data_IF_570894261526
#
_entry.id   IF_570894261526
#
_cell.length_a   1.000
_cell.length_b   1.000
_cell.length_c   1.000
_cell.angle_alpha   90.00
_cell.angle_beta   90.00
_cell.angle_gamma   90.00
#
_symmetry.space_group_name_H-M   'P 1'
#
loop_
_entity.id
_entity.type
_entity.pdbx_description
1 polymer ?
#
# COMPACT_ATOMS: atom_id res chain seq x y z
N UNK A 1 11.96 -24.50 0.32
CA UNK A 1 11.64 -23.45 0.66
C UNK A 1 12.58 -22.83 1.12
N UNK A 2 14.03 -22.15 0.32
CA UNK A 2 14.80 -21.49 1.27
C UNK A 2 14.91 -21.23 2.54
N UNK A 3 15.81 -21.85 3.53
CA UNK A 3 16.21 -20.54 4.71
C UNK A 3 16.62 -19.57 4.36
N UNK A 4 15.33 -18.31 4.25
CA UNK A 4 15.78 -16.99 3.89
C UNK A 4 15.68 -16.68 4.86
N UNK A 5 17.04 -15.96 5.76
CA UNK A 5 17.59 -15.51 6.81
C UNK A 5 17.57 -13.77 6.54
N UNK A 6 16.75 -13.43 6.90
CA UNK A 6 16.61 -11.13 6.91
C UNK A 6 17.96 -11.37 7.65
N UNK A 7 18.66 -10.81 7.23
CA UNK A 7 19.90 -9.64 7.71
C UNK A 7 19.02 -8.67 8.49
N UNK A 8 20.18 -7.81 9.35
CA UNK A 8 19.89 -6.72 9.85
C UNK A 8 20.03 -5.13 9.01
N UNK A 9 19.38 -4.64 8.81
CA UNK A 9 19.35 -3.44 7.41
C UNK A 9 17.84 -2.47 8.27
N UNK A 10 18.68 -0.93 8.19
CA UNK A 10 18.09 0.04 8.33
C UNK A 10 17.58 0.91 7.62
N UNK A 11 16.69 1.75 7.10
CA UNK A 11 16.83 3.25 6.57
C UNK A 11 16.79 3.97 7.15
N UNK A 12 17.38 5.28 6.84
CA UNK A 12 17.15 6.57 7.92
C UNK A 12 15.84 7.53 7.35
N UNK A 13 15.15 7.79 6.34
CA UNK A 13 14.08 8.31 5.70
C UNK A 13 12.43 7.18 5.64
N UNK A 14 11.17 7.92 5.71
CA UNK A 14 10.33 7.30 5.28
C UNK A 14 9.80 8.11 4.10
N UNK A 15 9.14 7.55 3.11
CA UNK A 15 9.06 5.64 2.68
C UNK A 15 10.92 5.46 2.21
N UNK A 16 10.89 3.92 2.53
CA UNK A 16 12.10 3.25 2.62
C UNK A 16 12.25 3.27 1.05
N UNK A 17 13.48 2.92 0.71
CA UNK A 17 14.03 2.50 -0.92
C UNK A 17 13.96 1.06 -1.05
N UNK A 18 12.98 0.42 -2.22
CA UNK A 18 13.27 -1.16 -1.87
C UNK A 18 14.59 -1.45 -2.89
N UNK A 19 15.10 -0.83 -4.08
CA UNK A 19 15.99 -0.91 -4.22
C UNK A 19 17.48 -1.36 -3.59
N UNK A 20 17.46 -0.87 -2.31
CA UNK A 20 18.38 -1.13 -1.33
C UNK A 20 17.69 -2.15 0.06
N UNK A 21 16.98 -2.95 -0.28
CA UNK A 21 16.89 -4.12 0.21
C UNK A 21 17.56 -5.30 -0.27
N UNK A 22 18.07 -6.04 1.07
CA UNK A 22 18.73 -7.36 1.12
C UNK A 22 18.21 -8.05 1.43
N UNK A 23 17.87 -9.54 1.33
CA UNK A 23 17.45 -9.86 0.23
C UNK A 23 16.31 -8.95 -0.24
N UNK A 24 16.13 -8.40 -1.89
CA UNK A 24 15.15 -7.90 -2.69
C UNK A 24 13.91 -8.47 -2.50
N UNK A 25 12.24 -7.64 -2.16
CA UNK A 25 11.26 -8.32 -1.80
C UNK A 25 11.24 -9.20 -2.79
N UNK A 26 10.39 -10.33 -2.44
CA UNK A 26 9.38 -11.23 -3.88
C UNK A 26 7.99 -10.03 -3.42
N UNK A 27 7.61 -9.61 -5.77
CA UNK A 27 6.24 -8.94 -5.13
C UNK A 27 5.23 -9.83 -6.40
N UNK A 28 6.16 -10.66 -7.51
CA UNK A 28 5.30 -11.77 -7.98
C UNK A 28 5.55 -13.00 -8.06
N UNK A 29 4.77 -14.31 -8.03
CA UNK A 29 5.53 -15.34 -8.67
C UNK A 29 5.60 -15.90 -9.74
N UNK A 30 6.51 -16.59 -10.08
CA UNK A 30 6.73 -16.75 -12.04
C UNK A 30 5.94 -17.81 -12.58
N UNK A 31 4.96 -18.87 -11.57
CA UNK A 31 4.16 -19.61 -12.20
C UNK A 31 2.72 -18.62 -12.11
N UNK A 32 2.22 -17.33 -11.61
CA UNK A 32 1.23 -16.46 -11.69
C UNK A 32 0.78 -16.50 -13.44
N UNK A 33 -0.49 -16.72 -13.38
CA UNK A 33 -0.65 -16.31 -14.83
C UNK A 33 -2.63 -15.91 -14.95
N UNK A 34 -2.06 -14.69 -15.06
CA UNK A 34 -3.58 -14.16 -15.40
C UNK A 34 -4.66 -14.35 -16.20
N UNK A 35 -5.67 -13.82 -16.14
CA UNK A 35 -6.89 -14.55 -16.71
C UNK A 35 -7.75 -13.27 -16.99
N UNK A 36 -7.33 -12.06 -17.28
CA UNK A 36 -7.46 -10.82 -17.88
C UNK A 36 -8.92 -10.66 -17.17
N UNK A 37 -8.87 -10.37 -15.82
CA UNK A 37 -9.98 -10.38 -15.05
C UNK A 37 -10.47 -8.67 -14.74
N UNK A 38 -9.14 -8.10 -15.12
CA UNK A 38 -9.05 -6.59 -14.59
C UNK A 38 -8.97 -5.69 -16.61
N UNK A 39 -9.43 -7.05 -17.55
CA UNK A 39 -9.25 -6.03 -18.76
C UNK A 39 -9.75 -4.65 -19.20
N UNK A 40 -9.29 -3.70 -19.08
CA UNK A 40 -10.12 -2.26 -19.85
C UNK A 40 -10.09 -1.63 -18.85
N UNK A 41 -9.63 -2.06 -17.60
CA UNK A 41 -9.78 -1.26 -15.86
C UNK A 41 -8.86 -0.52 -15.69
N UNK A 42 -8.74 0.70 -15.12
CA UNK A 42 -7.68 1.43 -14.62
C UNK A 42 -7.79 1.55 -13.11
N UNK A 43 -6.39 1.40 -12.35
CA UNK A 43 -6.00 1.45 -11.25
C UNK A 43 -5.18 2.27 -10.64
N UNK A 44 -6.01 3.50 -9.48
CA UNK A 44 -5.39 4.10 -8.87
C UNK A 44 -4.71 3.40 -7.67
N UNK A 45 -2.95 3.42 -7.83
CA UNK A 45 -2.33 2.59 -6.61
C UNK A 45 -1.78 3.81 -5.54
N UNK A 46 -1.64 3.98 -4.46
CA UNK A 46 -1.08 5.03 -3.65
C UNK A 46 0.31 4.19 -3.15
N UNK A 47 1.18 4.67 -2.98
CA UNK A 47 2.56 4.01 -2.59
C UNK A 47 2.85 2.85 -3.29
N UNK A 48 2.37 2.61 -5.14
CA UNK A 48 3.06 1.89 -5.91
C UNK A 48 3.90 1.80 -5.96
N UNK A 49 4.98 2.51 -5.66
CA UNK A 49 6.59 2.61 -6.33
C UNK A 49 7.08 0.93 -6.25
N UNK A 50 6.33 0.68 -4.64
CA UNK A 50 7.67 -0.77 -4.11
C UNK A 50 6.53 -1.47 -3.16
N UNK A 51 6.61 -2.34 -2.24
CA UNK A 51 6.52 -3.21 -1.32
C UNK A 51 5.28 -3.76 -2.03
N UNK A 52 3.71 -3.47 -1.04
CA UNK A 52 2.57 -4.22 -1.53
C UNK A 52 2.02 -3.54 -2.92
N UNK A 53 2.28 -2.25 -3.03
CA UNK A 53 1.48 -1.39 -3.61
C UNK A 53 2.54 -1.85 -5.38
N UNK A 54 3.93 -2.27 -5.03
CA UNK A 54 4.32 -2.97 -6.72
C UNK A 54 3.53 -3.65 -6.48
N UNK A 55 3.66 -5.05 -6.08
CA UNK A 55 2.89 -6.35 -5.82
C UNK A 55 1.53 -6.10 -6.34
N UNK A 56 0.86 -5.13 -5.98
CA UNK A 56 -0.42 -4.68 -6.41
C UNK A 56 -0.84 -4.71 -7.77
N UNK A 57 0.28 -3.61 -8.21
CA UNK A 57 0.37 -2.84 -9.60
C UNK A 57 0.95 -4.25 -10.78
N UNK A 58 1.41 -4.45 -10.10
CA UNK A 58 2.16 -5.93 -11.31
C UNK A 58 0.81 -6.95 -11.28
N UNK A 59 0.59 -7.32 -10.57
CA UNK A 59 -0.75 -8.55 -10.42
C UNK A 59 -2.10 -7.69 -10.97
N UNK A 60 -2.26 -6.41 -11.00
CA UNK A 60 -3.36 -5.92 -11.73
C UNK A 60 -3.01 -5.60 -13.45
N UNK A 61 -1.64 -5.20 -13.49
CA UNK A 61 -0.73 -5.22 -14.87
C UNK A 61 -1.34 -6.72 -15.52
N UNK A 62 -0.92 -7.75 -14.84
CA UNK A 62 -0.89 -9.06 -15.48
C UNK A 62 -2.19 -9.67 -15.45
N UNK A 63 -3.66 -8.98 -15.09
CA UNK A 63 -5.24 -9.39 -14.99
C UNK A 63 -5.06 -8.10 -16.11
N UNK A 64 -4.56 -7.41 -16.64
CA UNK A 64 -5.04 -6.53 -18.22
C UNK A 64 -5.46 -5.13 -17.44
N UNK A 65 -5.22 -4.20 -15.80
CA UNK A 65 -5.43 -3.27 -15.93
C UNK A 65 -4.15 -2.66 -16.51
N UNK A 66 -4.17 -1.32 -16.89
CA UNK A 66 -3.60 -0.12 -16.57
C UNK A 66 -3.46 0.46 -15.46
N UNK A 67 -2.33 0.90 -14.73
CA UNK A 67 -1.60 2.26 -13.59
C UNK A 67 -1.47 3.39 -13.49
N UNK A 68 -1.58 3.70 -12.32
CA UNK A 68 -1.41 5.24 -12.16
C UNK A 68 -0.38 4.47 -10.48
N UNK A 69 0.72 4.59 -10.56
CA UNK A 69 1.22 4.95 -9.61
C UNK A 69 1.68 5.87 -8.49
N UNK A 70 0.80 6.32 -7.45
CA UNK A 70 1.33 7.74 -6.81
C UNK A 70 2.01 7.18 -5.69
N UNK A 71 3.17 8.14 -5.62
CA UNK A 71 4.11 7.34 -4.53
C UNK A 71 5.15 9.56 -4.20
N UNK A 72 5.90 9.55 -3.08
CA UNK A 72 6.08 10.85 -2.42
C UNK A 72 7.79 10.97 -2.84
N UNK A 73 8.66 10.25 -3.07
CA UNK A 73 9.97 10.81 -3.59
C UNK A 73 11.13 9.63 -4.21
N UNK A 74 10.28 8.30 -4.14
CA UNK A 74 11.12 6.95 -4.59
C UNK A 74 11.21 7.08 -5.80
N UNK A 75 11.60 8.03 -6.69
CA UNK A 75 11.72 8.24 -7.76
C UNK A 75 12.76 6.58 -9.09
N UNK A 76 13.16 6.27 -8.57
CA UNK A 76 14.16 4.83 -8.69
C UNK A 76 12.97 3.83 -9.01
N UNK A 77 12.92 3.47 -7.47
CA UNK A 77 11.34 2.61 -7.10
C UNK A 77 10.47 2.69 -7.99
N UNK A 78 9.58 3.67 -8.42
CA UNK A 78 8.59 4.01 -9.13
C UNK A 78 8.70 4.17 -10.92
N UNK A 79 9.96 4.22 -10.92
CA UNK A 79 10.24 4.08 -12.76
C UNK A 79 10.82 2.62 -12.89
N UNK A 80 11.22 1.43 -11.56
CA UNK A 80 11.46 -0.04 -11.94
C UNK A 80 9.66 -0.63 -12.07
N UNK A 81 9.09 0.02 -10.95
CA UNK A 81 7.98 -0.81 -11.14
C UNK A 81 6.87 -0.40 -12.41
N UNK A 82 7.01 0.93 -12.94
CA UNK A 82 6.48 1.31 -14.24
C UNK A 82 6.85 0.77 -15.11
N UNK A 83 8.59 0.31 -15.53
CA UNK A 83 8.83 -0.53 -16.41
C UNK A 83 8.47 -2.13 -16.26
N UNK A 84 8.08 -2.44 -15.12
CA UNK A 84 7.52 -4.08 -15.03
C UNK A 84 6.00 -4.02 -15.23
N UNK A 85 5.07 -3.20 -15.23
CA UNK A 85 3.93 -2.86 -15.76
C UNK A 85 3.90 -2.86 -17.08
N UNK A 86 4.92 -2.08 -17.89
CA UNK A 86 4.92 -1.74 -18.97
C UNK A 86 5.38 -3.33 -20.12
N UNK A 87 6.17 -3.45 -19.16
CA UNK A 87 6.75 -5.37 -19.28
C UNK A 87 5.32 -6.17 -19.90
N UNK A 88 4.10 -5.92 -18.57
CA UNK A 88 2.83 -7.17 -18.92
C UNK A 88 2.29 -6.42 -19.53
N UNK A 89 2.40 -4.94 -20.81
CA UNK A 89 1.75 -4.50 -21.94
C UNK A 89 0.55 -3.80 -21.57
N UNK A 90 0.76 -3.44 -20.70
CA UNK A 90 -0.06 -2.50 -19.69
C UNK A 90 0.54 -0.85 -19.97
N UNK A 91 -0.47 0.03 -19.43
CA UNK A 91 -0.28 1.50 -19.86
C UNK A 91 0.08 1.85 -18.19
N UNK A 92 1.14 2.81 -17.86
CA UNK A 92 1.68 3.12 -16.24
C UNK A 92 1.54 4.22 -16.43
N UNK A 93 0.98 5.28 -15.65
CA UNK A 93 1.15 6.64 -15.23
C UNK A 93 1.66 7.05 -14.16
N UNK A 94 3.26 8.07 -13.80
CA UNK A 94 4.05 8.06 -12.37
C UNK A 94 3.52 9.26 -11.98
N UNK A 95 2.73 9.62 -11.12
CA UNK A 95 2.29 10.12 -10.17
C UNK A 95 2.87 11.12 -8.59
N UNK A 96 4.10 11.99 -8.98
CA UNK A 96 4.66 12.15 -8.21
C UNK A 96 4.40 13.32 -6.50
N UNK A 97 4.23 13.09 -5.82
CA UNK A 97 3.57 14.01 -4.89
C UNK A 97 2.84 13.19 -2.94
N UNK A 98 2.35 14.40 -2.21
CA UNK A 98 2.55 13.64 -1.13
C UNK A 98 0.55 13.55 -1.12
N UNK A 99 -0.01 12.45 -1.09
CA UNK A 99 -1.45 11.93 -0.77
C UNK A 99 -1.93 12.83 0.43
N UNK A 100 -1.13 13.66 1.78
CA UNK A 100 -1.56 14.28 2.69
C UNK A 100 -2.34 15.55 2.37
N UNK A 101 -1.86 16.43 1.00
CA UNK A 101 -2.67 17.23 0.45
C UNK A 101 -3.95 17.09 -0.42
N UNK A 102 -4.79 17.32 0.31
CA UNK A 102 -6.02 17.27 -0.59
C UNK A 102 -5.97 17.78 -2.16
N UNK A 103 -5.23 18.80 -2.21
CA UNK A 103 -5.16 19.43 -3.90
C UNK A 103 -4.18 18.83 -4.84
N UNK A 104 -3.61 17.92 -3.90
CA UNK A 104 -2.76 17.12 -5.34
C UNK A 104 -3.55 15.58 -5.37
N UNK A 105 -4.41 15.01 -3.94
CA UNK A 105 -5.28 14.07 -4.13
C UNK A 105 -6.34 14.42 -5.12
N UNK A 106 -6.99 15.76 -5.67
CA UNK A 106 -7.32 16.19 -7.09
C UNK A 106 -6.43 15.97 -8.24
N UNK A 107 -5.34 16.41 -8.22
CA UNK A 107 -4.24 15.86 -9.22
C UNK A 107 -4.03 14.81 -9.60
N UNK A 108 -4.09 13.77 -8.88
CA UNK A 108 -4.33 12.32 -9.05
C UNK A 108 -5.26 11.46 -10.14
N UNK A 109 -6.15 12.82 -9.55
CA UNK A 109 -7.22 11.67 -10.52
C UNK A 109 -7.20 12.54 -11.60
N UNK A 110 -7.16 13.78 -11.80
CA UNK A 110 -7.36 14.31 -13.20
C UNK A 110 -6.13 14.07 -13.97
N UNK A 111 -5.40 13.72 -13.57
CA UNK A 111 -3.89 12.85 -13.92
C UNK A 111 -4.36 11.39 -14.77
N UNK A 112 -4.83 10.54 -14.01
CA UNK A 112 -5.05 9.46 -14.24
C UNK A 112 -6.50 9.45 -15.63
N UNK A 113 -7.47 10.22 -15.49
CA UNK A 113 -8.03 10.67 -16.20
C UNK A 113 -7.65 11.04 -17.76
N UNK A 114 -6.97 11.98 -17.60
CA UNK A 114 -5.83 12.43 -19.22
C UNK A 114 -4.84 11.45 -19.24
N UNK A 115 -4.32 11.10 -18.66
CA UNK A 115 -3.44 9.82 -19.30
C UNK A 115 -3.76 8.45 -19.41
N UNK A 116 -4.80 7.79 -18.85
CA UNK A 116 -5.19 6.65 -18.98
C UNK A 116 -6.34 6.22 -19.70
N UNK A 117 -7.17 7.35 -19.39
CA UNK A 117 -8.86 7.56 -19.63
C UNK A 117 -9.73 6.88 -18.88
N UNK A 118 -9.75 6.81 -17.70
CA UNK A 118 -10.58 6.13 -16.75
C UNK A 118 -9.64 6.22 -15.44
N UNK A 119 -11.17 5.72 -14.31
CA UNK A 119 -10.47 5.29 -13.15
C UNK A 119 -11.64 4.02 -12.45
N UNK A 120 -11.70 3.09 -12.40
CA UNK A 120 -12.60 1.85 -11.91
C UNK A 120 -11.80 1.55 -10.51
N UNK A 121 -10.77 1.28 -10.29
CA UNK A 121 -10.29 1.02 -9.08
C UNK A 121 -9.30 1.80 -8.13
N UNK A 122 -9.72 2.01 -6.90
CA UNK A 122 -8.69 2.70 -6.34
C UNK A 122 -7.98 2.31 -4.83
N UNK A 123 -7.04 2.23 -4.79
CA UNK A 123 -6.07 1.20 -3.76
C UNK A 123 -5.03 2.40 -3.17
N UNK A 124 -6.08 2.64 -2.05
CA UNK A 124 -5.58 3.44 -0.47
C UNK A 124 -4.02 2.23 0.07
N UNK A 125 -3.10 2.55 0.02
CA UNK A 125 -1.97 1.60 0.26
C UNK A 125 -0.75 2.59 0.74
N UNK A 126 -0.64 3.72 0.23
CA UNK A 126 0.52 4.56 0.83
C UNK A 126 0.32 4.88 2.59
N UNK A 127 0.96 4.79 3.24
CA UNK A 127 1.39 4.51 4.64
C UNK A 127 2.46 4.85 5.41
N UNK A 128 2.63 5.74 6.44
CA UNK A 128 3.90 6.13 7.16
C UNK A 128 3.63 5.24 8.39
N UNK A 129 4.94 4.72 9.40
CA UNK A 129 5.01 3.91 10.35
C UNK A 129 6.31 4.66 11.29
N UNK A 130 5.86 4.82 12.27
CA UNK A 130 7.25 5.46 13.28
C UNK A 130 7.26 4.33 14.59
N UNK A 131 8.35 3.80 15.06
CA UNK A 131 8.66 3.16 16.32
C UNK A 131 8.55 3.94 17.89
N UNK A 132 7.76 4.06 18.54
CA UNK A 132 7.85 5.14 20.02
C UNK A 132 8.33 3.67 20.84
N UNK A 133 9.27 4.10 21.70
CA UNK A 133 9.41 3.26 22.84
C UNK A 133 8.45 3.81 24.34
N UNK A 134 7.82 4.92 24.07
CA UNK A 134 7.34 5.55 25.29
C UNK A 134 6.21 6.11 24.58
N UNK A 135 4.99 6.05 24.77
CA UNK A 135 3.50 7.26 24.32
C UNK A 135 4.37 8.29 24.70
N UNK A 136 4.81 8.75 25.26
CA UNK A 136 5.87 10.18 25.86
C UNK A 136 6.62 11.37 24.86
N UNK A 137 7.39 9.86 24.18
CA UNK A 137 7.96 10.17 22.73
C UNK A 137 7.37 10.87 21.54
N UNK A 138 6.42 10.40 21.71
CA UNK A 138 5.28 11.01 20.14
C UNK A 138 4.83 12.46 20.08
N UNK A 139 5.75 12.92 19.28
CA UNK A 139 5.20 14.21 19.03
C UNK A 139 3.91 14.93 18.64
N UNK A 140 3.29 16.14 18.80
CA UNK A 140 1.86 15.60 18.02
C UNK A 140 2.44 16.07 16.47
N UNK A 141 3.06 16.94 16.00
CA UNK A 141 3.27 17.29 14.46
C UNK A 141 3.58 15.60 14.02
N UNK A 142 4.14 14.86 14.42
CA UNK A 142 4.31 13.46 14.11
C UNK A 142 2.98 12.44 13.98
N UNK A 143 2.18 12.61 14.90
CA UNK A 143 0.81 11.72 15.41
C UNK A 143 0.01 12.85 14.19
N UNK A 144 -0.07 14.01 13.70
CA UNK A 144 -1.22 14.71 12.51
C UNK A 144 -0.23 14.32 11.68
N UNK A 145 1.39 13.94 10.84
CA UNK A 145 0.89 13.47 9.94
C UNK A 145 1.23 12.16 9.53
N UNK A 146 0.92 11.50 10.61
CA UNK A 146 0.44 9.76 10.69
C UNK A 146 -0.82 9.93 10.08
N UNK A 147 -1.94 10.55 10.85
CA UNK A 147 -3.25 10.70 10.58
C UNK A 147 -3.24 11.27 9.23
N UNK A 148 -2.69 12.30 8.65
CA UNK A 148 -2.79 13.03 7.47
C UNK A 148 -2.45 11.87 6.34
N UNK A 149 -1.03 11.09 6.19
CA UNK A 149 -1.03 10.46 5.38
C UNK A 149 -1.59 9.09 5.37
N UNK A 150 -2.09 8.25 6.58
CA UNK A 150 -2.47 7.07 6.51
C UNK A 150 -3.87 6.77 6.39
N UNK A 151 -4.91 8.21 6.94
CA UNK A 151 -6.20 8.13 7.56
C UNK A 151 -7.09 9.68 6.28
N UNK A 152 -6.61 10.94 6.28
CA UNK A 152 -6.98 11.87 5.71
C UNK A 152 -6.99 11.83 4.43
N UNK A 153 -6.14 11.47 3.51
CA UNK A 153 -5.73 10.95 2.58
C UNK A 153 -6.70 9.77 2.33
N UNK A 154 -7.29 9.29 2.60
CA UNK A 154 -8.63 7.79 2.10
C UNK A 154 -10.03 8.83 1.73
N UNK A 155 -9.94 9.84 2.60
CA UNK A 155 -11.21 10.88 2.75
C UNK A 155 -11.06 11.98 1.28
N UNK A 156 -9.97 12.34 1.30
CA UNK A 156 -9.54 13.84 -0.05
C UNK A 156 -9.58 12.62 -1.08
N UNK A 157 -8.88 11.39 -1.94
CA UNK A 157 -8.75 10.73 -2.45
C UNK A 157 -9.81 9.96 -2.84
N UNK A 158 -10.94 9.16 -1.79
CA UNK A 158 -12.18 9.22 -2.61
C UNK A 158 -13.18 10.18 -2.87
N UNK A 159 -12.80 11.22 -2.20
CA UNK A 159 -14.10 12.24 -2.67
C UNK A 159 -13.64 12.85 -3.99
N UNK A 160 -11.83 12.99 -4.41
CA UNK A 160 -11.70 13.41 -5.61
C UNK A 160 -12.30 12.18 -7.20
N UNK A 161 -11.92 10.84 -6.35
CA UNK A 161 -12.17 9.92 -7.51
C UNK A 161 -13.61 9.32 -7.32
N UNK A 162 -14.98 9.38 -6.35
CA UNK A 162 -16.08 9.05 -6.61
C UNK A 162 -16.89 9.56 -7.77
N UNK A 163 -16.64 11.28 -8.19
CA UNK A 163 -17.65 11.48 -9.19
C UNK A 163 -17.38 10.78 -10.75
N UNK A 164 -15.96 10.27 -10.70
CA UNK A 164 -15.59 9.51 -12.39
C UNK A 164 -15.79 7.84 -11.71
N UNK A 165 -16.21 7.24 -10.70
CA UNK A 165 -16.56 6.07 -10.53
C UNK A 165 -17.98 5.66 -10.80
N UNK A 166 -18.29 4.56 -11.15
CA UNK A 166 -19.51 3.60 -11.30
C UNK A 166 -19.66 2.26 -10.86
N UNK A 167 -20.81 1.67 -10.83
CA UNK A 167 -21.18 0.39 -11.04
C UNK A 167 -20.20 -0.56 -11.01
N UNK A 168 -19.80 -1.14 -10.15
CA UNK A 168 -18.62 -2.47 -10.32
C UNK A 168 -17.36 -1.77 -9.97
N UNK A 169 -17.17 -0.73 -9.70
CA UNK A 169 -15.91 -0.53 -9.59
C UNK A 169 -15.68 -0.23 -7.89
N UNK A 170 -14.51 -0.52 -7.96
CA UNK A 170 -13.74 -0.77 -6.40
C UNK A 170 -12.71 0.20 -5.94
N UNK A 171 -12.88 0.41 -4.22
CA UNK A 171 -12.12 1.09 -3.50
C UNK A 171 -11.14 -0.14 -2.38
N UNK A 172 -10.00 0.10 -2.38
CA UNK A 172 -9.61 -1.00 -1.66
C UNK A 172 -8.48 -0.50 -1.06
N UNK A 173 -8.78 -0.82 0.55
CA UNK A 173 -7.39 -0.25 1.47
C UNK A 173 -6.71 -0.99 2.27
N UNK A 174 -5.39 -0.68 2.13
CA UNK A 174 -4.77 -1.37 3.05
C UNK A 174 -4.17 -1.14 4.93
N UNK A 175 -5.07 -1.89 5.14
CA UNK A 175 -5.21 -1.85 6.56
C UNK A 175 -4.16 -2.62 7.51
N UNK A 176 -3.91 -3.41 8.69
CA UNK A 176 -3.32 -4.04 9.19
C UNK A 176 -3.59 -4.76 10.33
N UNK A 177 -3.21 -5.98 10.38
CA UNK A 177 -3.02 -7.05 11.90
C UNK A 177 -3.18 -6.05 12.86
N UNK A 178 -2.01 -5.01 12.89
CA UNK A 178 -2.04 -3.97 14.30
C UNK A 178 -3.71 -3.35 14.49
N UNK A 179 -4.32 -3.11 13.29
CA UNK A 179 -5.81 -3.02 13.95
C UNK A 179 -6.47 -3.48 14.86
N UNK A 180 -6.11 -4.75 14.98
CA UNK A 180 -6.85 -5.59 15.73
C UNK A 180 -6.51 -6.07 16.67
N UNK A 181 -5.08 -6.55 17.24
CA UNK A 181 -3.97 -6.84 18.15
C UNK A 181 -3.64 -5.84 18.83
N UNK A 182 -3.56 -4.61 18.66
CA UNK A 182 -2.53 -3.26 18.93
C UNK A 182 -1.23 -3.78 18.87
N UNK A 183 -0.48 -2.87 18.78
CA UNK A 183 1.32 -2.60 18.78
C UNK A 183 1.50 -1.53 19.92
N UNK A 184 2.38 -2.22 21.18
CA UNK A 184 2.97 -0.94 22.18
C UNK A 184 3.90 -0.30 22.06
N UNK A 185 4.58 -0.22 20.84
CA UNK A 185 5.42 1.11 19.67
C UNK A 185 5.21 1.31 18.35
N UNK A 186 3.99 1.23 18.19
CA UNK A 186 3.66 1.48 16.82
C UNK A 186 2.06 2.46 17.16
N UNK A 187 1.96 3.38 18.14
CA UNK A 187 0.51 3.59 19.05
C UNK A 187 0.04 4.20 17.53
N UNK A 188 0.23 5.67 16.92
CA UNK A 188 -0.47 6.20 15.70
C UNK A 188 -1.06 5.30 14.80
N UNK A 189 0.67 4.44 14.53
CA UNK A 189 0.58 3.98 13.34
C UNK A 189 -1.44 2.75 13.63
N UNK A 190 -1.01 2.46 14.51
CA UNK A 190 -2.13 0.93 14.96
C UNK A 190 -3.21 1.89 15.15
N UNK A 191 -3.62 2.84 15.64
CA UNK A 191 -4.82 4.21 15.78
C UNK A 191 -5.10 4.20 14.47
N UNK A 192 -4.30 4.81 13.33
CA UNK A 192 -4.35 5.00 12.15
C UNK A 192 -5.22 4.20 11.19
N UNK A 193 -4.84 2.47 11.18
CA UNK A 193 -5.35 1.09 10.53
C UNK A 193 -6.60 0.97 11.46
N UNK A 194 -6.58 1.17 12.72
CA UNK A 194 -8.16 0.72 12.98
C UNK A 194 -9.07 1.88 12.36
N UNK A 195 -8.05 3.07 12.26
CA UNK A 195 -9.68 4.39 11.55
C UNK A 195 -9.60 3.83 10.17
N UNK A 196 -8.99 3.40 9.45
CA UNK A 196 -9.46 2.83 7.84
C UNK A 196 -10.05 1.67 7.83
N UNK A 197 -9.94 0.96 9.39
CA UNK A 197 -10.94 -0.43 9.07
C UNK A 197 -12.37 0.06 9.21
N UNK A 198 -12.91 0.90 10.75
CA UNK A 198 -14.28 2.02 10.25
C UNK A 198 -14.07 2.57 9.01
N UNK A 199 -13.46 2.97 8.55
CA UNK A 199 -13.64 4.10 7.55
C UNK A 199 -14.17 2.86 6.27
N UNK A 200 -13.32 2.02 6.12
CA UNK A 200 -14.11 1.27 4.84
C UNK A 200 -15.91 0.55 5.20
N UNK A 201 -15.85 0.12 6.10
CA UNK A 201 -17.02 -0.12 6.25
C UNK A 201 -18.18 1.27 6.18
N UNK A 202 -17.91 2.26 6.63
CA UNK A 202 -18.92 3.27 6.32
C UNK A 202 -18.83 3.49 4.98
N UNK A 203 -17.81 3.71 4.21
CA UNK A 203 -17.97 4.00 2.65
C UNK A 203 -18.55 2.85 2.01
N UNK A 204 -18.34 1.15 2.65
CA UNK A 204 -19.11 0.33 1.71
C UNK A 204 -20.70 0.28 1.93
N UNK A 205 -20.90 1.16 3.35
CA UNK A 205 -22.76 1.23 3.40
C UNK A 205 -22.87 2.40 2.63
N UNK A 206 -22.02 3.17 2.49
CA UNK A 206 -22.10 4.83 1.87
C UNK A 206 -22.43 4.63 0.41
N UNK A 207 -21.76 3.60 0.16
CA UNK A 207 -21.66 3.15 -1.67
C UNK A 207 -22.61 2.69 -2.30
N UNK A 208 -23.14 1.63 -1.25
CA UNK A 208 -23.47 0.59 -1.52
C UNK A 208 -24.47 0.88 -2.84
N UNK A 209 -25.76 1.97 -2.49
CA UNK A 209 -26.42 2.13 -3.49
C UNK A 209 -25.68 2.67 -4.94
N UNK A 210 -24.71 2.41 -4.86
CA UNK A 210 -24.06 3.13 -6.70
C UNK A 210 -23.15 1.73 -7.35
N UNK A 211 -23.29 1.08 -6.18
CA UNK A 211 -22.80 -0.21 -6.28
C UNK A 211 -21.31 -0.33 -6.63
N UNK A 212 -20.96 0.85 -6.04
CA UNK A 212 -19.04 0.61 -6.10
C UNK A 212 -18.64 -0.14 -4.68
N UNK A 213 -18.02 -1.22 -4.57
CA UNK A 213 -17.60 -2.69 -3.28
C UNK A 213 -16.35 -1.26 -2.63
N UNK A 214 -16.37 -1.88 -1.56
CA UNK A 214 -15.28 -0.87 -0.79
C UNK A 214 -15.25 -2.55 0.34
N UNK A 215 -13.48 -2.56 0.13
CA UNK A 215 -13.02 -3.65 0.95
C UNK A 215 -11.97 -3.04 1.28
N UNK A 216 -11.02 -4.17 2.60
CA UNK A 216 -9.76 -3.33 2.82
C UNK A 216 -9.31 -4.90 3.43
N UNK A 217 -7.94 -4.96 3.16
CA UNK A 217 -7.09 -6.14 3.47
C UNK A 217 -6.06 -6.13 4.32
N UNK A 218 -5.71 -6.87 5.69
CA UNK A 218 -5.24 -6.83 6.62
C UNK A 218 -4.11 -7.16 7.19
N UNK A 219 -2.78 -7.08 6.09
CA UNK A 219 -1.54 -7.84 6.12
C UNK A 219 -1.09 -7.97 7.63
N UNK A 220 -0.64 -9.13 8.15
CA UNK A 220 0.59 -9.29 9.04
C UNK A 220 2.12 -8.28 8.60
N UNK A 221 2.98 -8.67 9.25
CA UNK A 221 4.05 -7.92 8.42
C UNK A 221 4.86 -8.78 7.28
N UNK A 222 5.09 -7.77 6.24
CA UNK A 222 5.62 -8.29 5.11
C UNK A 222 6.69 -7.32 5.21
N UNK A 223 7.72 -8.62 4.27
CA UNK A 223 9.08 -7.61 3.62
C UNK A 223 9.59 -6.81 2.72
N UNK A 224 9.11 -5.32 3.36
CA UNK A 224 8.94 -4.14 2.19
C UNK A 224 9.76 -3.18 2.69
N UNK A 225 10.20 -1.93 1.73
CA UNK A 225 10.94 -1.14 2.49
C UNK A 225 10.14 -0.26 3.69
N UNK A 226 8.86 -0.15 3.74
CA UNK A 226 8.28 0.16 5.11
C UNK A 226 8.88 -0.48 6.60
N UNK A 227 9.73 -1.85 6.76
CA UNK A 227 10.08 -2.40 7.67
C UNK A 227 11.59 -2.09 8.17
N UNK A 228 12.38 -1.81 7.12
CA UNK A 228 13.73 -1.49 7.86
C UNK A 228 13.72 0.06 7.72
N UNK A 229 12.52 0.87 6.69
CA UNK A 229 12.58 2.46 7.06
C UNK A 229 11.92 2.89 8.83
N UNK A 230 11.24 1.55 9.42
CA UNK A 230 10.54 2.06 10.60
C UNK A 230 11.29 1.69 11.76
N UNK A 231 12.27 0.40 11.62
CA UNK A 231 12.47 0.08 12.89
C UNK A 231 14.21 -0.06 12.63
N UNK A 232 15.03 -0.14 13.85
CA UNK A 232 16.36 -0.28 14.30
C UNK A 232 16.53 -1.84 13.34
N UNK A 233 17.98 -1.80 12.94
CA UNK A 233 18.35 -3.04 12.70
C UNK A 233 18.23 -4.63 12.67
N UNK A 234 18.46 -4.35 14.17
CA UNK A 234 18.19 -5.67 15.43
C UNK A 234 16.75 -5.97 15.45
N UNK A 235 15.62 -4.65 15.77
CA UNK A 235 14.33 -5.56 15.68
C UNK A 235 14.01 -5.77 14.42
N UNK A 236 14.91 -5.16 13.27
CA UNK A 236 14.30 -6.09 11.36
C UNK A 236 14.63 -7.29 11.87
N UNK A 237 15.24 -7.63 11.74
CA UNK A 237 16.18 -8.91 11.79
C UNK A 237 15.04 -9.70 12.52
N UNK A 238 15.03 -9.74 13.89
CA UNK A 238 14.12 -10.20 15.10
C UNK A 238 12.96 -10.55 14.47
N UNK A 239 12.37 -9.43 13.88
CA UNK A 239 10.63 -9.33 13.74
C UNK A 239 10.39 -10.51 12.36
N UNK A 240 11.35 -9.64 11.21
CA UNK A 240 11.13 -10.73 10.27
C UNK A 240 11.31 -12.05 10.26
N UNK A 241 12.11 -12.58 10.97
CA UNK A 241 12.56 -13.90 11.19
C UNK A 241 11.51 -14.75 12.20
N UNK A 242 11.08 -14.09 12.72
CA UNK A 242 10.21 -14.69 13.57
C UNK A 242 8.73 -15.10 12.75
N UNK A 243 8.77 -14.30 12.01
CA UNK A 243 7.37 -13.99 11.25
C UNK A 243 7.62 -15.49 9.72
N UNK A 244 8.71 -15.30 9.17
CA UNK A 244 8.80 -16.62 8.73
C UNK A 244 8.64 -17.91 9.09
N UNK A 245 8.72 -18.22 10.76
CA UNK A 245 8.77 -19.18 11.72
C UNK A 245 6.83 -19.39 11.91
N UNK A 246 6.50 -18.16 11.64
CA UNK A 246 4.54 -17.96 12.13
C UNK A 246 4.44 -18.60 11.05
N UNK A 247 4.81 -18.19 9.71
CA UNK A 247 4.39 -18.36 8.26
C UNK A 247 4.20 -19.68 8.06
N UNK A 248 5.70 -20.49 8.81
CA UNK A 248 5.86 -21.95 8.35
C UNK A 248 5.21 -22.50 8.89
N UNK A 249 4.49 -22.19 10.44
CA UNK A 249 3.78 -23.14 10.99
C UNK A 249 1.97 -22.70 10.66
N UNK A 250 1.14 -21.44 10.05
CA UNK A 250 0.17 -21.68 9.65
C UNK A 250 0.28 -22.03 8.85
N UNK A 251 1.00 -22.11 7.44
CA UNK A 251 0.71 -23.08 6.19
C UNK A 251 0.35 -24.84 6.86
N UNK A 252 1.19 -25.14 7.38
CA UNK A 252 0.96 -26.47 8.32
C UNK A 252 -0.36 -26.74 8.66
N UNK A 253 -1.56 -25.80 9.17
CA UNK A 253 -2.58 -25.68 9.59
C UNK A 253 -3.42 -25.84 8.70
N UNK A 254 -3.57 -25.26 7.16
CA UNK A 254 -4.52 -25.16 6.19
C UNK A 254 -4.06 -26.12 5.06
N UNK A 255 -4.45 -27.24 5.63
CA UNK A 255 -4.45 -29.07 4.73
C UNK A 255 -5.72 -29.71 4.71
#
# INVERSE_FOLDING_TARGET
MSDTHFPPQHQRKQPGDEHRMAPEPEYIRDDYRGADKLAGKVAVITGGDSGIGRAVALHFAREGADCALVYLDEDTDARETARLVEGEGRRCALIRGDVGDPDFCAEIVDRTLRELGGLNILVHNAAEQYDWKEITELENDQLERTFRTNVFSHFYLTKAALPHMKEGDSIIATSSINAFKGNPTLLDYTATKGAVQALMRSFSIALMDQGIRVNAVAPGPIWTPLIPASFDKDKVARRVNLLAEEVKRTQLTLI
#
